data_IF_357637487542
#
_entry.id   IF_357637487542
#
_cell.length_a   1.000
_cell.length_b   1.000
_cell.length_c   1.000
_cell.angle_alpha   90.00
_cell.angle_beta   90.00
_cell.angle_gamma   90.00
#
_symmetry.space_group_name_H-M   'P 1'
#
loop_
_entity.id
_entity.type
_entity.pdbx_description
1 polymer ?
#
# COMPACT_ATOMS: atom_id res chain seq x y z
N UNK A 1 -10.09 14.44 18.62
CA UNK A 1 -10.24 14.59 16.82
C UNK A 1 -9.04 14.06 15.88
N UNK A 2 -9.97 12.92 15.54
CA UNK A 2 -8.86 12.19 14.55
C UNK A 2 -8.11 12.97 13.30
N UNK A 3 -6.92 12.93 13.50
CA UNK A 3 -6.47 13.28 12.31
C UNK A 3 -5.85 11.73 11.37
N UNK A 4 -6.06 12.29 10.28
CA UNK A 4 -5.68 11.02 9.20
C UNK A 4 -4.76 11.15 8.12
N UNK A 5 -3.88 10.78 8.75
CA UNK A 5 -2.58 10.64 7.37
C UNK A 5 -2.93 9.12 6.52
N UNK A 6 -3.38 9.99 5.47
CA UNK A 6 -3.34 9.52 4.10
C UNK A 6 -2.64 8.59 3.74
N UNK A 7 -1.94 7.69 3.42
CA UNK A 7 -0.75 6.75 2.69
C UNK A 7 -1.15 6.43 1.23
N UNK A 8 -0.52 7.49 0.45
CA UNK A 8 -1.23 7.22 -1.24
C UNK A 8 0.22 6.33 -1.71
N UNK A 9 -0.23 5.61 -2.52
CA UNK A 9 0.33 4.88 -3.24
C UNK A 9 -0.27 4.96 -4.92
N UNK A 10 0.65 5.42 -5.77
CA UNK A 10 0.35 5.78 -7.44
C UNK A 10 1.49 5.34 -8.44
N UNK A 11 0.78 5.64 -9.59
CA UNK A 11 1.91 5.24 -10.62
C UNK A 11 1.64 5.85 -11.80
N UNK A 12 0.08 7.02 -12.08
CA UNK A 12 -0.34 7.34 -12.98
C UNK A 12 -0.87 8.74 -12.66
N UNK A 13 -1.62 9.14 -13.87
CA UNK A 13 -2.92 10.34 -13.75
C UNK A 13 -2.19 12.13 -12.82
N UNK A 14 -1.02 12.56 -13.08
CA UNK A 14 -0.29 13.68 -12.26
C UNK A 14 -2.12 14.18 -11.48
N UNK A 15 -2.77 14.69 -12.66
CA UNK A 15 -3.43 15.61 -12.24
C UNK A 15 -4.63 15.12 -11.22
N UNK A 16 -5.24 14.41 -11.08
CA UNK A 16 -5.86 13.22 -10.53
C UNK A 16 -5.11 13.22 -9.41
N UNK A 17 -4.02 12.34 -8.88
CA UNK A 17 -3.56 13.04 -7.65
C UNK A 17 -3.58 14.59 -6.92
N UNK A 18 -3.03 15.29 -7.85
CA UNK A 18 -3.33 16.58 -6.78
C UNK A 18 -4.51 16.81 -6.95
N UNK A 19 -5.61 16.37 -7.33
CA UNK A 19 -6.66 17.11 -6.89
C UNK A 19 -7.74 15.97 -5.96
N UNK A 20 -7.26 14.67 -5.57
CA UNK A 20 -6.99 13.80 -4.99
C UNK A 20 -6.73 14.29 -3.27
N UNK A 21 -5.07 14.49 -3.30
CA UNK A 21 -4.56 15.04 -2.43
C UNK A 21 -5.07 16.38 -1.86
N UNK A 22 -5.14 17.25 -2.59
CA UNK A 22 -5.67 18.84 -2.34
C UNK A 22 -7.39 18.23 -1.37
N UNK A 23 -8.06 17.48 -2.00
CA UNK A 23 -9.48 17.03 -1.39
C UNK A 23 -9.27 16.45 0.18
N UNK A 24 -8.44 15.54 0.39
CA UNK A 24 -8.10 15.10 1.55
C UNK A 24 -7.62 15.82 2.37
N UNK A 25 -6.73 16.63 2.28
CA UNK A 25 -6.25 17.36 3.30
C UNK A 25 -7.17 18.34 3.60
N UNK A 26 -7.87 18.99 2.58
CA UNK A 26 -9.08 20.51 2.76
C UNK A 26 -9.44 20.50 4.20
N UNK A 27 -9.47 19.46 5.01
CA UNK A 27 -9.92 19.68 6.18
C UNK A 27 -9.56 19.71 7.74
N UNK A 28 -7.78 20.02 6.91
CA UNK A 28 -7.08 19.38 7.99
C UNK A 28 -5.90 18.24 8.02
N UNK A 29 -6.70 17.22 7.79
CA UNK A 29 -6.12 15.56 7.73
C UNK A 29 -4.90 15.82 6.70
N UNK A 30 -3.92 14.75 6.73
CA UNK A 30 -2.61 14.70 6.23
C UNK A 30 -2.35 13.76 4.97
N UNK A 31 -1.46 13.78 4.04
CA UNK A 31 -1.33 13.03 2.89
C UNK A 31 0.47 12.39 2.64
N UNK A 32 0.54 11.29 2.69
CA UNK A 32 2.07 11.00 2.30
C UNK A 32 2.15 10.00 0.56
N UNK A 33 2.53 10.57 0.06
CA UNK A 33 2.75 10.15 -1.15
C UNK A 33 3.79 9.22 -1.82
N UNK A 34 3.74 7.86 -1.90
CA UNK A 34 4.58 7.33 -2.96
C UNK A 34 4.40 7.18 -4.48
N UNK A 35 4.88 7.87 -5.25
CA UNK A 35 4.43 8.01 -6.74
C UNK A 35 6.07 6.60 -6.93
N UNK A 36 5.48 5.51 -7.62
CA UNK A 36 6.08 4.57 -8.37
C UNK A 36 7.19 5.36 -9.19
N UNK A 37 8.66 4.46 -8.89
CA UNK A 37 9.92 4.94 -9.56
C UNK A 37 9.77 4.00 -10.96
N UNK A 38 8.42 3.34 -11.40
CA UNK A 38 8.65 3.17 -12.63
C UNK A 38 8.40 4.28 -13.38
N UNK A 39 7.03 5.49 -12.80
CA UNK A 39 6.39 6.44 -13.99
C UNK A 39 7.35 7.50 -14.18
N UNK A 40 7.06 8.07 -14.83
CA UNK A 40 8.16 9.53 -15.65
C UNK A 40 8.14 10.17 -14.56
N UNK A 41 9.69 10.78 -14.28
CA UNK A 41 10.17 11.63 -12.97
C UNK A 41 9.34 12.93 -13.77
N UNK A 42 9.12 13.08 -14.86
CA UNK A 42 8.05 14.76 -14.75
C UNK A 42 6.88 14.96 -14.06
N UNK A 43 6.18 13.35 -14.08
CA UNK A 43 4.73 13.72 -13.78
C UNK A 43 5.15 13.50 -11.82
N UNK A 44 6.24 12.69 -11.68
CA UNK A 44 5.95 13.22 -10.10
C UNK A 44 6.84 14.26 -9.36
N UNK A 45 7.89 15.10 -10.90
CA UNK A 45 8.22 16.76 -10.17
C UNK A 45 6.64 17.69 -10.35
N UNK A 46 5.94 17.07 -11.06
CA UNK A 46 4.67 17.86 -11.64
C UNK A 46 3.65 17.32 -10.44
N UNK A 47 3.66 16.32 -10.00
CA UNK A 47 2.78 16.66 -8.32
C UNK A 47 3.33 17.20 -7.46
N UNK A 48 4.76 17.31 -7.06
CA UNK A 48 5.60 17.98 -5.91
C UNK A 48 5.10 19.42 -6.41
N UNK A 49 5.25 19.91 -7.66
CA UNK A 49 5.22 21.41 -7.99
C UNK A 49 3.81 21.82 -7.64
N UNK A 50 2.90 21.22 -8.03
CA UNK A 50 1.52 21.34 -7.75
C UNK A 50 0.89 21.29 -6.05
N UNK A 51 1.97 20.25 -5.27
CA UNK A 51 1.24 20.82 -3.56
C UNK A 51 2.37 21.14 -3.21
N UNK A 52 3.41 21.91 -3.73
CA UNK A 52 4.75 21.98 -2.74
C UNK A 52 4.11 23.70 -1.35
N UNK A 53 2.87 23.72 -1.76
CA UNK A 53 2.59 25.36 -0.57
C UNK A 53 1.56 24.37 0.18
N UNK A 54 0.99 23.09 -0.03
CA UNK A 54 0.24 22.29 1.16
C UNK A 54 1.17 21.80 2.38
N UNK A 55 0.90 22.35 2.98
CA UNK A 55 1.76 21.93 4.42
C UNK A 55 1.19 20.61 4.91
N UNK A 56 0.36 20.37 4.84
CA UNK A 56 -0.15 18.57 4.74
C UNK A 56 0.20 17.65 4.06
N UNK A 57 0.84 17.90 3.06
CA UNK A 57 1.23 16.90 2.10
C UNK A 57 3.04 16.97 2.48
N UNK A 58 3.42 15.49 2.33
CA UNK A 58 4.84 14.77 2.13
C UNK A 58 4.58 13.69 1.25
N UNK A 59 6.16 13.52 0.72
CA UNK A 59 6.30 12.42 -0.23
C UNK A 59 7.55 11.24 0.31
N UNK A 60 7.25 10.07 0.16
CA UNK A 60 8.17 9.21 0.38
C UNK A 60 9.48 9.32 0.09
N UNK A 61 10.43 9.39 1.36
CA UNK A 61 12.18 9.39 0.52
C UNK A 61 12.67 9.18 -0.58
N UNK A 62 11.74 7.58 -0.77
CA UNK A 62 12.25 6.73 -1.68
C UNK A 62 11.56 6.71 -2.88
N UNK A 63 11.36 7.00 -3.77
CA UNK A 63 10.23 6.20 -4.68
C UNK A 63 10.91 4.20 -5.19
N UNK A 64 9.90 3.81 -5.09
CA UNK A 64 9.92 2.30 -5.28
C UNK A 64 9.92 1.74 -6.32
N UNK A 65 10.31 0.83 -7.53
CA UNK A 65 9.82 0.11 -8.71
C UNK A 65 8.65 -0.93 -8.33
N UNK A 66 7.31 -0.66 -8.43
CA UNK A 66 6.70 -1.18 -7.66
C UNK A 66 6.17 -2.54 -8.52
N UNK A 67 5.76 -3.80 -8.39
CA UNK A 67 5.27 -4.53 -9.23
C UNK A 67 4.41 -5.13 -8.58
N UNK A 68 3.24 -5.22 -9.57
CA UNK A 68 2.04 -5.95 -9.33
C UNK A 68 2.05 -7.15 -8.25
N UNK A 69 1.33 -7.21 -7.35
CA UNK A 69 1.20 -8.74 -6.19
C UNK A 69 2.99 -8.84 -5.93
N UNK A 70 3.57 -7.87 -5.80
CA UNK A 70 5.20 -8.22 -5.30
C UNK A 70 5.59 -7.17 -3.92
N UNK A 71 6.38 -7.89 -3.20
CA UNK A 71 7.01 -7.43 -1.96
C UNK A 71 7.27 -5.97 -2.22
N UNK A 72 7.56 -5.30 -3.27
CA UNK A 72 8.19 -3.80 -3.79
C UNK A 72 6.77 -2.89 -3.44
N UNK A 73 5.51 -3.66 -3.58
CA UNK A 73 4.27 -2.74 -2.82
C UNK A 73 4.07 -2.62 -1.54
N UNK A 74 4.67 -3.43 -0.75
CA UNK A 74 5.18 -3.25 1.02
C UNK A 74 5.91 -2.78 1.11
N UNK A 75 7.00 -2.31 -0.04
CA UNK A 75 8.15 -1.43 0.08
C UNK A 75 7.82 0.22 0.04
N UNK A 76 7.22 -0.02 -0.87
CA UNK A 76 6.48 1.03 -1.20
C UNK A 76 5.59 2.09 0.11
N UNK A 77 4.94 0.81 0.51
CA UNK A 77 3.76 1.89 1.53
C UNK A 77 4.45 2.21 2.85
N UNK A 78 6.09 1.13 3.29
CA UNK A 78 6.72 1.66 4.38
C UNK A 78 7.55 2.47 4.22
N UNK A 79 7.78 2.87 2.73
CA UNK A 79 8.48 4.63 2.95
C UNK A 79 7.26 5.42 2.78
N UNK A 80 6.06 5.38 2.41
CA UNK A 80 5.54 6.42 2.77
C UNK A 80 5.12 6.49 4.14
N UNK A 81 4.63 5.47 4.67
CA UNK A 81 4.38 5.75 6.02
C UNK A 81 5.51 6.50 7.28
N UNK A 82 6.52 5.89 7.10
CA UNK A 82 7.93 6.81 7.45
C UNK A 82 7.95 7.69 6.98
N UNK A 83 7.84 8.62 5.83
CA UNK A 83 7.54 9.83 5.69
C UNK A 83 6.76 10.72 6.41
N UNK A 84 4.87 9.84 6.32
CA UNK A 84 3.96 10.61 7.25
C UNK A 84 4.12 10.81 8.67
N UNK A 85 4.98 9.31 9.36
CA UNK A 85 5.45 9.27 10.50
C UNK A 85 5.92 10.61 11.36
N UNK A 86 7.52 10.75 10.39
CA UNK A 86 8.27 11.65 10.26
C UNK A 86 7.47 13.58 9.93
N UNK A 87 6.58 13.20 9.37
CA UNK A 87 6.45 14.67 8.56
C UNK A 87 5.19 15.12 9.83
N UNK A 88 4.10 14.42 10.13
CA UNK A 88 2.67 14.21 10.88
C UNK A 88 3.02 14.00 11.97
N UNK A 89 3.62 14.38 13.37
CA UNK A 89 3.04 14.02 15.01
C UNK A 89 2.38 13.84 15.38
N UNK A 90 1.10 14.49 14.87
CA UNK A 90 -0.36 14.51 15.34
C UNK A 90 -1.29 13.86 15.02
N UNK A 91 -0.93 12.78 13.99
CA UNK A 91 -1.49 12.08 13.02
C UNK A 91 -1.85 10.66 14.15
N UNK A 92 -3.57 10.47 14.39
CA UNK A 92 -3.62 9.62 14.81
C UNK A 92 -3.89 8.69 14.03
N UNK A 93 -4.37 7.99 13.10
CA UNK A 93 -4.58 7.21 12.57
C UNK A 93 -4.24 7.33 10.95
N UNK A 94 -3.78 6.13 10.35
CA UNK A 94 -2.87 5.86 8.95
C UNK A 94 -4.14 4.88 8.32
N UNK A 95 -4.27 5.69 6.94
CA UNK A 95 -5.23 4.89 6.17
C UNK A 95 -4.69 4.64 4.41
N UNK A 96 -4.31 3.49 4.15
CA UNK A 96 -3.76 3.47 3.09
C UNK A 96 -4.45 3.50 2.11
N UNK A 97 -4.66 4.58 0.78
CA UNK A 97 -4.93 4.41 -0.33
C UNK A 97 -4.37 4.34 -1.88
N UNK A 98 -5.26 4.52 -2.80
CA UNK A 98 -4.56 4.53 -3.95
C UNK A 98 -4.97 5.58 -4.98
N UNK A 99 -4.36 5.86 -5.73
CA UNK A 99 -5.10 7.12 -6.98
C UNK A 99 -6.48 6.57 -7.74
N UNK A 100 -6.68 6.04 -7.48
CA UNK A 100 -8.14 4.99 -7.97
C UNK A 100 -9.05 5.14 -7.01
N UNK A 101 -8.79 5.46 -5.56
CA UNK A 101 -9.50 5.24 -4.72
C UNK A 101 -10.60 6.38 -4.48
N UNK A 102 -11.83 6.80 -4.22
CA UNK A 102 -12.89 7.39 -4.01
C UNK A 102 -13.42 7.76 -2.68
N UNK A 103 -13.35 8.87 -2.19
CA UNK A 103 -14.34 8.79 -0.80
C UNK A 103 -15.97 8.78 -1.16
N UNK A 104 -16.81 8.22 -0.18
CA UNK A 104 -17.56 7.49 -0.63
C UNK A 104 -18.97 8.61 0.60
N UNK A 105 -18.15 9.02 1.39
CA UNK A 105 -18.54 9.73 2.77
C UNK A 105 -18.00 10.91 3.30
N UNK A 106 -18.63 11.71 3.69
CA UNK A 106 -17.92 12.84 4.20
C UNK A 106 -16.41 12.95 5.11
N UNK A 107 -15.65 13.54 5.35
CA UNK A 107 -14.51 13.81 6.40
C UNK A 107 -15.25 13.88 8.14
N UNK A 108 -15.59 14.56 8.01
CA UNK A 108 -16.79 14.73 8.95
C UNK A 108 -17.29 13.39 10.10
N UNK A 109 -17.87 12.47 8.53
CA UNK A 109 -18.21 11.17 9.17
C UNK A 109 -17.29 10.12 9.45
N UNK A 110 -15.95 10.49 8.45
CA UNK A 110 -14.63 9.56 8.91
C UNK A 110 -14.21 9.88 10.18
N UNK A 111 -13.99 11.09 10.38
CA UNK A 111 -13.76 11.61 11.78
C UNK A 111 -14.58 10.59 13.32
N UNK A 112 -15.67 11.22 12.97
CA UNK A 112 -16.46 11.00 14.11
C UNK A 112 -16.43 9.30 14.46
N UNK A 113 -16.37 8.38 13.04
CA UNK A 113 -15.87 6.99 13.26
C UNK A 113 -15.30 6.79 13.79
N UNK A 114 -13.45 7.20 13.67
CA UNK A 114 -12.32 7.08 14.27
C UNK A 114 -12.77 7.47 15.62
N UNK A 115 -13.40 8.72 15.77
CA UNK A 115 -12.61 8.88 17.45
C UNK A 115 -13.70 8.50 18.26
N UNK A 116 -14.81 7.22 17.49
CA UNK A 116 -15.39 6.31 18.59
C UNK A 116 -15.08 5.60 19.09
N UNK A 117 -13.79 4.84 18.89
CA UNK A 117 -13.13 3.43 19.49
C UNK A 117 -11.91 3.69 19.07
N UNK A 118 -11.21 3.27 19.83
CA UNK A 118 -9.28 3.33 19.57
C UNK A 118 -9.02 2.17 19.33
N UNK A 119 -9.08 1.65 17.70
CA UNK A 119 -8.67 0.65 17.14
C UNK A 119 -8.56 0.64 15.83
N UNK A 120 -7.80 -0.25 15.76
CA UNK A 120 -7.03 -0.48 14.01
C UNK A 120 -8.37 -1.44 13.19
N UNK A 121 -8.94 -0.68 12.22
CA UNK A 121 -9.36 -1.64 11.02
C UNK A 121 -8.98 -2.51 10.28
N UNK A 122 -8.87 -3.33 10.14
CA UNK A 122 -8.13 -4.23 9.08
C UNK A 122 -9.28 -5.49 8.51
N UNK A 123 -9.54 -5.63 7.58
CA UNK A 123 -9.83 -6.77 7.39
C UNK A 123 -8.96 -8.04 7.24
N UNK A 124 -9.58 -9.22 7.78
CA UNK A 124 -8.74 -10.38 7.61
C UNK A 124 -9.67 -11.40 7.73
N UNK A 125 -9.47 -12.53 6.97
CA UNK A 125 -9.77 -13.70 6.23
C UNK A 125 -9.54 -15.00 6.85
N UNK A 126 -10.39 -16.15 7.48
CA UNK A 126 -9.27 -17.27 8.05
C UNK A 126 -8.87 -17.84 6.23
N UNK A 127 -7.93 -17.81 6.19
CA UNK A 127 -6.97 -18.60 4.87
C UNK A 127 -7.45 -20.13 4.60
N UNK A 128 -7.76 -21.71 5.88
CA UNK A 128 -8.43 -22.54 5.73
C UNK A 128 -10.21 -22.08 5.31
N UNK A 129 -10.75 -21.65 5.90
CA UNK A 129 -11.86 -21.82 5.84
C UNK A 129 -12.94 -20.56 4.89
N UNK A 130 -11.85 -20.03 4.78
CA UNK A 130 -12.58 -18.67 3.29
C UNK A 130 -12.06 -19.07 2.32
N UNK A 131 -12.86 -18.69 1.48
CA UNK A 131 -12.53 -19.27 -0.05
C UNK A 131 -12.23 -17.66 -1.03
N UNK A 132 -11.86 -17.07 -0.10
CA UNK A 132 -10.99 -15.62 -0.64
C UNK A 132 -9.93 -15.88 -1.28
N UNK A 133 -9.03 -17.02 -1.62
CA UNK A 133 -8.11 -17.77 -2.61
C UNK A 133 -8.96 -18.44 -3.56
N UNK A 134 -9.21 -17.34 -5.01
CA UNK A 134 -9.78 -18.82 -5.63
C UNK A 134 -9.73 -19.02 -6.62
N UNK A 135 -8.07 -18.97 -6.81
CA UNK A 135 -6.65 -18.80 -8.20
C UNK A 135 -5.81 -19.39 -7.62
N UNK A 136 -4.88 -20.24 -8.62
CA UNK A 136 -3.59 -20.50 -8.07
C UNK A 136 -3.18 -21.38 -6.99
N UNK A 137 -1.68 -21.69 -6.22
CA UNK A 137 -1.24 -22.14 -5.24
C UNK A 137 -1.96 -21.85 -4.07
N UNK A 138 -2.61 -22.49 -3.33
CA UNK A 138 -3.25 -22.34 -1.60
C UNK A 138 -2.12 -23.03 -0.28
N UNK A 139 -2.30 -23.82 -0.27
CA UNK A 139 -1.62 -24.82 1.06
C UNK A 139 0.32 -24.76 0.55
N UNK A 140 0.70 -24.69 -0.46
CA UNK A 140 2.18 -24.68 -1.15
C UNK A 140 2.74 -23.27 -0.75
N UNK A 141 1.77 -21.97 -0.37
CA UNK A 141 2.36 -20.67 0.04
C UNK A 141 2.78 -21.30 1.33
N UNK A 142 1.94 -21.41 2.23
CA UNK A 142 1.69 -21.58 3.71
C UNK A 142 3.62 -22.97 3.74
N UNK A 143 3.36 -23.60 3.27
CA UNK A 143 4.44 -25.25 3.16
C UNK A 143 5.85 -24.96 2.44
N UNK A 144 6.06 -24.76 1.07
CA UNK A 144 7.29 -24.72 0.65
C UNK A 144 7.59 -23.07 0.32
N UNK A 145 8.61 -23.01 -0.08
CA UNK A 145 9.61 -21.78 0.01
C UNK A 145 9.64 -21.22 -1.29
N UNK A 146 9.18 -20.03 -1.61
CA UNK A 146 9.16 -19.75 -2.90
C UNK A 146 10.28 -18.48 -3.50
N UNK A 147 11.29 -19.15 -3.77
CA UNK A 147 12.61 -18.17 -4.01
C UNK A 147 12.59 -17.59 -5.03
N UNK A 148 11.82 -17.95 -5.91
CA UNK A 148 11.89 -16.88 -7.18
C UNK A 148 10.31 -16.56 -7.26
N UNK A 149 10.80 -15.12 -8.39
CA UNK A 149 8.93 -14.95 -8.61
C UNK A 149 8.48 -15.44 -9.53
N UNK A 150 7.48 -16.08 -9.75
CA UNK A 150 6.55 -16.65 -10.45
C UNK A 150 6.59 -15.90 -11.81
N UNK A 151 6.33 -14.23 -11.40
CA UNK A 151 6.16 -13.62 -12.67
C UNK A 151 7.10 -13.58 -13.62
N UNK A 152 8.61 -13.33 -13.04
CA UNK A 152 10.29 -12.99 -13.70
C UNK A 152 10.48 -14.59 -13.99
N UNK A 153 10.42 -15.10 -13.23
CA UNK A 153 11.44 -16.48 -13.49
C UNK A 153 10.50 -17.93 -13.00
N UNK A 154 9.74 -17.88 -13.99
CA UNK A 154 8.40 -19.06 -13.57
C UNK A 154 8.93 -20.09 -13.56
N UNK A 155 9.86 -20.46 -14.89
CA UNK A 155 10.75 -21.90 -14.88
C UNK A 155 11.36 -22.34 -13.70
N UNK A 156 12.16 -21.48 -13.19
CA UNK A 156 12.58 -21.52 -11.97
C UNK A 156 12.27 -21.82 -11.05
N UNK A 157 10.96 -21.15 -10.54
CA UNK A 157 9.87 -21.14 -9.85
C UNK A 157 9.02 -22.63 -9.85
N UNK A 158 8.55 -22.86 -10.35
CA UNK A 158 7.90 -24.48 -10.90
C UNK A 158 9.18 -25.44 -10.20
N UNK A 159 10.32 -25.19 -10.89
CA UNK A 159 11.48 -26.35 -11.02
C UNK A 159 11.68 -25.93 -9.60
N UNK A 160 11.73 -25.07 -8.86
CA UNK A 160 12.18 -25.01 -7.18
C UNK A 160 10.43 -25.61 -6.12
N UNK A 161 9.72 -25.09 -6.55
CA UNK A 161 8.38 -26.54 -6.18
C UNK A 161 8.83 -27.63 -6.08
N UNK A 162 8.39 -28.25 -7.31
CA UNK A 162 8.47 -29.23 -8.08
C UNK A 162 9.62 -30.13 -7.20
N UNK A 163 10.65 -29.69 -6.99
CA UNK A 163 11.68 -30.46 -6.23
C UNK A 163 11.79 -30.48 -4.80
N UNK A 164 11.01 -28.77 -4.28
CA UNK A 164 10.73 -29.23 -2.37
C UNK A 164 9.63 -30.19 -2.47
N UNK A 165 8.89 -30.55 -3.25
CA UNK A 165 7.72 -31.91 -3.13
C UNK A 165 8.15 -33.14 -3.57
N UNK A 166 9.25 -33.06 -4.37
CA UNK A 166 9.60 -34.46 -4.14
C UNK A 166 11.04 -34.79 -3.10
N UNK A 167 11.34 -33.85 -2.58
CA UNK A 167 12.09 -33.92 -1.40
C UNK A 167 11.42 -33.84 -0.26
N UNK A 168 9.78 -33.85 -0.23
CA UNK A 168 9.35 -33.81 1.52
C UNK A 168 9.55 -32.65 2.14
N UNK A 169 9.95 -31.28 1.54
CA UNK A 169 10.87 -29.81 2.11
C UNK A 169 9.19 -29.36 2.78
N UNK A 170 8.87 -29.99 3.56
CA UNK A 170 7.60 -29.19 3.67
C UNK A 170 7.97 -28.27 5.08
N UNK A 171 7.65 -27.39 5.32
CA UNK A 171 7.72 -26.27 7.23
C UNK A 171 6.40 -26.80 7.65
N UNK A 172 6.62 -26.63 9.01
CA UNK A 172 4.96 -26.43 9.74
C UNK A 172 4.65 -25.08 9.07
N UNK A 173 3.20 -24.68 8.95
CA UNK A 173 2.74 -23.57 9.43
C UNK A 173 3.30 -22.74 10.73
N UNK A 174 3.74 -21.71 10.05
CA UNK A 174 3.67 -20.32 11.22
C UNK A 174 2.65 -20.45 12.06
#
# INVERSE_FOLDING_TARGET
MAQIAFILLSHKDPDAIVDQARRLTAVGDYISIHFDARSPKAEYDRIRTALADNPNVTFAARRVKCGWGGWSLVEGTLEAVRAAVEAFPRATHFYMVSGDCMSIKSAEYAHQTLDAEDVDYIESVDFFDSDWIKTGIKEDRLVYRHYFNERTHKALFYASLEWQRRLGLRRKIP
#
